data_IF_637846805249
#
_entry.id   IF_637846805249
#
_cell.length_a   1.000
_cell.length_b   1.000
_cell.length_c   1.000
_cell.angle_alpha   90.00
_cell.angle_beta   90.00
_cell.angle_gamma   90.00
#
_symmetry.space_group_name_H-M   'P 1'
#
loop_
_entity.id
_entity.type
_entity.pdbx_description
1 polymer ?
#
# COMPACT_ATOMS: atom_id res chain seq x y z
N UNK A 1 13.09 -14.51 14.98
CA UNK A 1 12.08 -14.28 13.44
C UNK A 1 12.12 -15.09 12.34
N UNK A 2 10.71 -15.32 12.13
CA UNK A 2 9.89 -15.96 11.40
C UNK A 2 8.32 -15.61 10.62
N UNK A 3 7.62 -15.18 11.61
CA UNK A 3 6.12 -14.85 11.18
C UNK A 3 5.92 -13.77 10.50
N UNK A 4 6.53 -12.86 10.47
CA UNK A 4 6.32 -11.38 9.97
C UNK A 4 6.73 -12.05 8.46
N UNK A 5 7.68 -12.53 7.67
CA UNK A 5 8.38 -12.58 6.50
C UNK A 5 7.65 -13.77 5.92
N UNK A 6 7.03 -14.74 6.28
CA UNK A 6 5.99 -15.57 5.90
C UNK A 6 5.01 -15.36 5.78
N UNK A 7 4.40 -14.13 6.42
CA UNK A 7 3.12 -13.39 5.79
C UNK A 7 3.05 -12.43 4.87
N UNK A 8 4.25 -11.59 4.98
CA UNK A 8 4.69 -10.80 3.45
C UNK A 8 4.89 -12.21 2.02
N UNK A 9 5.75 -12.78 2.32
CA UNK A 9 5.85 -14.00 1.45
C UNK A 9 4.31 -14.32 0.77
N UNK A 10 3.41 -14.67 1.36
CA UNK A 10 2.58 -15.35 0.94
C UNK A 10 1.26 -14.62 0.48
N UNK A 11 1.18 -12.93 1.01
CA UNK A 11 0.67 -11.87 0.08
C UNK A 11 1.12 -11.64 -0.92
N UNK A 12 2.39 -11.66 -1.28
CA UNK A 12 3.11 -11.51 -2.69
C UNK A 12 2.30 -12.47 -3.37
N UNK A 13 2.78 -13.51 -3.52
CA UNK A 13 2.32 -15.10 -4.14
C UNK A 13 0.55 -15.11 -4.36
N UNK A 14 -0.05 -15.24 -3.53
CA UNK A 14 -1.16 -14.59 -3.71
C UNK A 14 -1.06 -13.24 -4.90
N UNK A 15 -1.43 -12.12 -4.18
CA UNK A 15 -1.21 -10.99 -5.48
C UNK A 15 -0.64 -11.40 -6.81
N UNK A 16 0.42 -12.05 -7.01
CA UNK A 16 1.11 -12.28 -8.45
C UNK A 16 0.21 -13.26 -9.06
N UNK A 17 -0.33 -14.62 -8.24
CA UNK A 17 -1.42 -16.01 -8.62
C UNK A 17 -2.92 -15.38 -8.97
N UNK A 18 -3.13 -14.59 -8.19
CA UNK A 18 -4.51 -14.52 -8.51
C UNK A 18 -4.92 -12.78 -9.63
N UNK A 19 -3.95 -11.95 -9.55
CA UNK A 19 -3.55 -10.71 -10.04
C UNK A 19 -5.00 -10.16 -11.39
N UNK A 20 -5.47 -10.79 -12.17
CA UNK A 20 -6.23 -10.95 -13.30
C UNK A 20 -7.85 -11.01 -12.33
N UNK A 21 -8.02 -12.09 -11.58
CA UNK A 21 -9.54 -12.56 -11.09
C UNK A 21 -9.82 -11.28 -9.80
N UNK A 22 -8.83 -10.65 -9.10
CA UNK A 22 -9.28 -9.74 -8.73
C UNK A 22 -9.69 -8.26 -8.84
N UNK A 23 -9.19 -8.11 -9.87
CA UNK A 23 -9.09 -6.89 -10.45
C UNK A 23 -11.15 -6.17 -10.11
N UNK A 24 -12.10 -6.85 -10.27
CA UNK A 24 -13.29 -6.12 -10.33
C UNK A 24 -13.68 -6.21 -8.71
N UNK A 25 -12.96 -7.18 -8.08
CA UNK A 25 -13.32 -7.08 -6.71
C UNK A 25 -12.86 -6.09 -5.29
N UNK A 26 -11.37 -6.18 -6.27
CA UNK A 26 -10.62 -4.91 -5.75
C UNK A 26 -10.76 -3.52 -5.98
N UNK A 27 -11.34 -3.18 -7.37
CA UNK A 27 -11.54 -1.85 -8.44
C UNK A 27 -11.88 -0.92 -7.06
N UNK A 28 -12.86 -1.00 -6.08
CA UNK A 28 -13.57 -0.06 -5.54
C UNK A 28 -12.52 0.70 -4.53
N UNK A 29 -11.96 -0.67 -3.80
CA UNK A 29 -10.94 -0.18 -2.82
C UNK A 29 -9.63 0.55 -3.41
N UNK A 30 -9.20 0.30 -4.65
CA UNK A 30 -8.18 0.77 -5.72
C UNK A 30 -8.54 2.25 -5.88
N UNK A 31 -10.18 2.70 -5.90
CA UNK A 31 -10.60 4.08 -6.28
C UNK A 31 -10.35 4.54 -5.11
N UNK A 32 -10.45 4.03 -3.50
CA UNK A 32 -10.40 4.84 -2.55
C UNK A 32 -9.12 5.37 -2.15
N UNK A 33 -7.98 4.07 -2.14
CA UNK A 33 -6.81 4.63 -2.00
C UNK A 33 -6.10 5.42 -3.26
N UNK A 34 -7.21 5.44 -3.97
CA UNK A 34 -6.16 6.33 -5.43
C UNK A 34 -5.99 7.62 -4.75
N UNK A 35 -4.82 8.61 -4.94
CA UNK A 35 -4.45 10.17 -4.90
C UNK A 35 -3.15 9.68 -4.46
N UNK A 36 -2.77 10.70 -3.84
CA UNK A 36 -1.15 11.48 -3.35
C UNK A 36 -1.51 11.61 -1.68
N UNK A 37 -0.54 10.87 -1.00
CA UNK A 37 -0.79 10.59 0.51
C UNK A 37 0.83 10.89 0.91
N UNK A 38 0.85 11.78 2.31
CA UNK A 38 1.77 12.29 2.62
C UNK A 38 1.76 11.85 4.06
N UNK A 39 3.13 10.87 4.55
CA UNK A 39 3.32 10.79 5.61
C UNK A 39 3.14 11.55 6.99
N UNK A 40 3.00 11.70 8.51
CA UNK A 40 2.52 12.38 9.23
C UNK A 40 3.06 12.26 10.04
N UNK A 41 3.92 11.10 10.35
CA UNK A 41 4.87 10.94 11.85
C UNK A 41 6.42 10.17 11.44
N UNK A 42 6.38 10.18 9.91
CA UNK A 42 7.81 9.66 9.68
C UNK A 42 8.91 10.99 9.73
N UNK A 43 10.24 10.75 9.86
CA UNK A 43 11.58 11.22 9.22
C UNK A 43 12.77 10.90 8.86
N UNK A 44 13.07 10.89 7.66
CA UNK A 44 12.14 11.62 6.99
C UNK A 44 11.05 10.93 6.69
N UNK A 45 10.39 12.19 6.25
CA UNK A 45 8.94 11.30 5.85
C UNK A 45 8.74 10.84 3.68
N UNK A 46 7.77 10.13 3.64
CA UNK A 46 7.65 9.62 2.44
C UNK A 46 6.57 9.85 1.47
N UNK A 47 6.12 9.87 0.37
CA UNK A 47 4.67 10.31 -0.43
C UNK A 47 4.72 8.81 -0.99
N UNK A 48 3.01 8.75 -0.49
CA UNK A 48 2.86 7.33 -1.51
C UNK A 48 1.66 8.02 -2.50
N UNK A 49 1.91 7.37 -3.44
CA UNK A 49 1.21 7.56 -4.68
C UNK A 49 0.60 6.37 -5.40
N UNK A 50 -0.77 6.38 -5.54
CA UNK A 50 -1.77 5.28 -5.59
C UNK A 50 -2.42 5.83 -7.15
N UNK A 51 -2.91 5.01 -8.36
CA UNK A 51 -3.77 5.07 -9.40
C UNK A 51 -4.79 4.56 -8.80
N UNK A 52 -5.76 4.35 -9.61
CA UNK A 52 -7.37 3.40 -9.65
C UNK A 52 -7.15 2.34 -10.59
N UNK A 53 -6.04 2.21 -11.57
CA UNK A 53 -5.16 1.27 -12.18
C UNK A 53 -4.68 0.48 -11.51
N UNK A 54 -4.18 0.46 -10.52
CA UNK A 54 -3.10 -0.45 -9.75
C UNK A 54 -1.70 0.21 -9.64
N UNK A 55 -1.50 0.93 -10.33
CA UNK A 55 0.32 1.48 -10.19
C UNK A 55 0.39 2.04 -9.03
N UNK A 56 1.61 1.90 -8.11
CA UNK A 56 2.06 3.05 -6.79
C UNK A 56 3.73 3.73 -7.58
N UNK A 57 3.87 4.43 -6.50
CA UNK A 57 5.61 4.95 -6.21
C UNK A 57 5.23 5.54 -4.82
N UNK A 58 6.53 5.15 -4.21
CA UNK A 58 6.42 5.20 -3.06
C UNK A 58 8.25 6.43 -2.88
N UNK A 59 7.98 7.45 -2.56
CA UNK A 59 9.05 8.64 -2.76
C UNK A 59 9.31 8.96 -1.41
N UNK A 60 10.95 8.57 -0.55
CA UNK A 60 11.13 8.99 0.24
C UNK A 60 11.83 10.78 0.36
N UNK A 61 11.16 11.38 1.17
CA UNK A 61 11.46 12.92 0.83
C UNK A 61 13.25 13.24 1.31
N UNK A 62 13.70 13.24 2.11
CA UNK A 62 14.43 13.07 2.45
C UNK A 62 15.88 12.56 1.65
N UNK A 63 15.61 11.83 0.64
CA UNK A 63 17.01 11.17 -0.11
C UNK A 63 16.23 11.21 -1.63
N UNK A 64 15.01 11.49 -2.03
CA UNK A 64 15.04 11.34 -3.15
C UNK A 64 14.74 10.07 -3.85
N UNK A 65 14.90 9.31 -3.35
CA UNK A 65 14.70 7.43 -3.66
C UNK A 65 13.50 7.52 -4.03
N UNK A 66 12.90 6.74 -4.73
CA UNK A 66 11.79 6.20 -5.31
C UNK A 66 11.56 4.76 -5.58
N UNK A 67 10.53 4.23 -4.94
CA UNK A 67 10.27 2.58 -5.70
C UNK A 67 8.74 2.85 -6.43
N UNK A 68 8.86 2.20 -7.77
CA UNK A 68 7.71 2.26 -7.92
C UNK A 68 7.28 0.75 -8.68
N UNK A 69 6.06 0.63 -9.04
CA UNK A 69 5.56 -1.03 -9.41
C UNK A 69 3.80 -1.26 -9.13
N UNK A 70 3.34 -2.34 -9.00
CA UNK A 70 2.00 -2.62 -9.24
C UNK A 70 1.86 -2.67 -7.61
N UNK A 71 0.39 -2.15 -7.58
CA UNK A 71 -0.22 -2.21 -6.37
C UNK A 71 -1.30 -3.60 -6.50
N UNK A 72 -1.24 -4.37 -5.75
CA UNK A 72 -2.80 -5.11 -5.39
C UNK A 72 -3.61 -5.18 -4.17
N UNK A 73 -4.70 -5.50 -4.45
CA UNK A 73 -5.73 -5.63 -3.06
C UNK A 73 -6.02 -6.83 -3.04
N UNK A 74 -5.71 -7.49 -1.13
CA UNK A 74 -6.00 -9.18 -1.24
C UNK A 74 -6.59 -9.11 -0.24
N UNK A 75 -7.84 -9.63 -0.12
CA UNK A 75 -8.88 -10.13 1.15
C UNK A 75 -8.36 -11.34 1.75
N UNK A 76 -8.24 -11.29 3.23
CA UNK A 76 -7.60 -12.16 3.63
C UNK A 76 -8.47 -12.29 5.53
N UNK A 77 -8.94 -13.48 5.85
CA UNK A 77 -9.66 -13.66 7.14
C UNK A 77 -10.58 -11.92 7.70
N UNK A 78 -11.24 -11.85 7.12
CA UNK A 78 -12.55 -10.75 6.92
C UNK A 78 -11.17 -8.84 7.13
N UNK A 79 -9.86 -9.15 6.60
CA UNK A 79 -9.26 -8.19 6.51
C UNK A 79 -8.62 -7.59 4.72
N UNK A 80 -8.26 -6.27 4.77
CA UNK A 80 -7.83 -5.80 3.36
C UNK A 80 -6.66 -5.83 3.63
N UNK A 81 -5.90 -6.26 2.61
CA UNK A 81 -3.64 -5.49 2.63
C UNK A 81 -3.62 -5.11 0.95
N UNK A 82 -2.96 -3.91 1.08
CA UNK A 82 -2.43 -3.78 -0.20
C UNK A 82 -0.59 -4.13 -0.05
N UNK A 83 -0.52 -4.81 -1.31
CA UNK A 83 0.61 -5.35 -1.43
C UNK A 83 1.32 -4.78 -2.61
N UNK A 84 2.31 -4.27 -2.81
CA UNK A 84 3.08 -3.42 -3.20
C UNK A 84 4.43 -4.20 -3.71
N UNK A 85 4.13 -4.55 -5.38
CA UNK A 85 4.64 -5.32 -6.29
C UNK A 85 6.03 -4.30 -6.92
N UNK A 86 7.07 -4.73 -6.44
CA UNK A 86 8.44 -3.58 -7.51
C UNK A 86 9.44 -4.83 -7.77
N UNK A 87 10.43 -4.41 -9.21
CA UNK A 87 11.18 -5.03 -9.28
C UNK A 87 12.37 -5.20 -8.09
N UNK A 88 12.56 -4.22 -7.37
CA UNK A 88 13.54 -4.35 -6.17
C UNK A 88 12.91 -4.93 -4.80
N UNK A 89 11.89 -5.49 -5.59
CA UNK A 89 10.97 -6.27 -4.14
C UNK A 89 10.14 -5.68 -3.70
N UNK A 90 9.05 -6.52 -2.60
CA UNK A 90 7.91 -6.29 -2.50
C UNK A 90 7.67 -6.12 -1.25
N UNK A 91 6.78 -5.63 -0.77
CA UNK A 91 6.13 -5.30 0.72
C UNK A 91 4.47 -5.47 0.92
N UNK A 92 3.79 -5.74 1.71
CA UNK A 92 2.77 -4.88 2.10
C UNK A 92 2.12 -5.13 3.20
N UNK A 93 0.79 -4.23 3.04
CA UNK A 93 0.11 -3.38 4.41
C UNK A 93 -0.79 -3.89 5.01
N UNK A 94 -1.46 -4.20 5.87
CA UNK A 94 -2.60 -4.00 6.15
C UNK A 94 -3.33 -2.64 6.04
N UNK A 95 -4.50 -2.60 5.69
CA UNK A 95 -5.20 -1.26 5.63
C UNK A 95 -6.21 -1.58 6.68
N UNK A 96 -5.85 -0.60 7.51
CA UNK A 96 -6.43 -0.31 9.25
C UNK A 96 -7.47 0.69 8.82
N UNK A 97 -7.31 1.90 7.81
CA UNK A 97 -9.16 2.28 7.65
C UNK A 97 -8.70 3.65 6.62
N UNK A 98 -9.36 3.81 5.96
CA UNK A 98 -9.66 5.14 4.51
C UNK A 98 -10.97 5.55 4.67
N UNK A 99 -10.44 6.45 4.83
CA UNK A 99 -11.76 7.87 5.16
C UNK A 99 -11.45 9.00 4.70
N UNK A 100 -12.03 9.45 3.62
CA UNK A 100 -11.74 11.10 3.19
C UNK A 100 -10.14 11.44 2.48
N UNK A 101 -9.71 12.10 2.86
CA UNK A 101 -8.49 12.25 3.83
C UNK A 101 -7.55 11.77 4.25
N UNK A 102 -7.66 10.87 4.73
CA UNK A 102 -7.32 10.08 5.75
C UNK A 102 -6.47 8.39 5.38
N UNK A 103 -5.87 7.90 5.66
CA UNK A 103 -5.03 6.52 4.92
C UNK A 103 -4.62 6.35 5.91
N UNK A 104 -4.62 4.94 7.02
CA UNK A 104 -3.60 4.00 8.13
C UNK A 104 -3.58 2.70 7.61
N UNK A 105 -1.74 2.44 7.17
CA UNK A 105 -1.56 1.58 6.91
C UNK A 105 -0.33 0.79 7.99
N UNK A 106 -0.88 -0.40 8.52
CA UNK A 106 0.27 -1.42 9.13
C UNK A 106 1.18 -2.18 8.30
N UNK A 107 2.52 -1.85 8.17
CA UNK A 107 3.37 -2.70 7.25
C UNK A 107 3.90 -3.95 8.08
N UNK A 108 3.57 -5.34 7.29
CA UNK A 108 3.77 -6.67 7.67
C UNK A 108 4.98 -6.83 7.62
N UNK A 109 6.28 -6.02 7.19
CA UNK A 109 7.73 -6.25 7.42
C UNK A 109 8.03 -5.62 8.85
N UNK A 110 7.89 -4.74 9.00
CA UNK A 110 8.03 -4.07 10.61
C UNK A 110 7.14 -4.22 11.39
N UNK A 111 5.69 -4.23 11.28
CA UNK A 111 4.61 -4.07 12.37
C UNK A 111 4.07 -2.40 12.60
N UNK A 112 5.21 -1.38 11.86
CA UNK A 112 4.63 -0.16 12.30
C UNK A 112 3.53 0.33 11.27
N UNK A 113 2.48 1.27 12.25
CA UNK A 113 1.73 1.91 11.04
C UNK A 113 2.02 3.34 11.05
N UNK A 114 1.85 3.19 10.05
CA UNK A 114 2.29 4.78 8.89
C UNK A 114 0.42 5.19 8.81
N UNK A 115 0.65 6.38 9.47
CA UNK A 115 -0.70 7.54 9.20
C UNK A 115 -0.72 8.42 7.76
N UNK A 116 -1.25 8.56 6.86
CA UNK A 116 -0.84 9.24 5.77
C UNK A 116 -2.54 10.05 5.54
N UNK A 117 -1.97 11.45 5.19
CA UNK A 117 -3.08 12.82 4.71
C UNK A 117 -3.20 12.67 3.11
N UNK A 118 -3.88 12.95 2.67
CA UNK A 118 -3.73 13.80 1.35
C UNK A 118 -3.95 15.03 1.47
N UNK A 119 -3.20 16.12 0.48
CA UNK A 119 -3.16 17.46 0.74
C UNK A 119 -4.42 18.21 0.65
N UNK A 120 -4.42 19.45 1.45
CA UNK A 120 -6.04 20.44 1.24
C UNK A 120 -6.93 20.00 0.40
N UNK A 121 -5.87 20.41 -0.82
CA UNK A 121 -6.22 21.00 -2.24
C UNK A 121 -7.09 19.47 -3.26
N UNK A 122 -7.49 18.70 -2.61
CA UNK A 122 -7.66 17.42 -2.93
C UNK A 122 -9.02 17.01 -3.32
N UNK A 123 -10.03 17.63 -3.58
CA UNK A 123 -11.26 17.60 -4.23
C UNK A 123 -11.70 17.27 -5.60
#
# INVERSE_FOLDING_TARGET
MTKTSTMVSNMMFQAQRYRGLWERVSAPMKRNLAGFWYSQSDSPGHVLRMDARGSFQIENLGSGKHVRGEMQIVARNGEHYVVFLSDDGGSAARILGVQGNALRLEWLDSGETTEYRKPADYN
#
